data_IF_336567235645
#
_entry.id   IF_336567235645
#
_cell.length_a   1.000
_cell.length_b   1.000
_cell.length_c   1.000
_cell.angle_alpha   90.00
_cell.angle_beta   90.00
_cell.angle_gamma   90.00
#
_symmetry.space_group_name_H-M   'P 1'
#
loop_
_entity.id
_entity.type
_entity.pdbx_description
1 polymer ?
#
# COMPACT_ATOMS: atom_id res chain seq x y z
N UNK A 1 -2.53 -3.00 -18.50
CA UNK A 1 -1.86 -2.93 -17.30
C UNK A 1 -2.29 -2.99 -15.93
N UNK A 2 -1.66 -3.04 -14.92
CA UNK A 2 -1.82 -3.16 -13.52
C UNK A 2 -2.89 -1.78 -13.19
N UNK A 3 -1.85 -0.51 -13.48
CA UNK A 3 -2.35 0.76 -13.02
C UNK A 3 -3.44 0.98 -13.69
N UNK A 4 -4.05 0.36 -15.14
CA UNK A 4 -5.34 0.88 -15.65
C UNK A 4 -6.42 0.38 -14.48
N UNK A 5 -6.00 -0.61 -13.71
CA UNK A 5 -6.90 -1.70 -13.28
C UNK A 5 -7.99 -0.77 -12.24
N UNK A 6 -9.62 -0.89 -12.65
CA UNK A 6 -10.24 -0.21 -11.75
C UNK A 6 -10.49 -0.76 -10.18
N UNK A 7 -9.93 -1.69 -9.91
CA UNK A 7 -9.87 -2.31 -8.74
C UNK A 7 -8.55 -1.78 -8.39
N UNK A 8 -7.89 -2.17 -8.35
CA UNK A 8 -6.16 -1.51 -7.84
C UNK A 8 -6.41 0.08 -7.51
N UNK A 9 -7.19 1.14 -9.21
CA UNK A 9 -7.29 2.27 -8.64
C UNK A 9 -7.93 2.13 -7.19
N UNK A 10 -9.09 1.92 -7.02
CA UNK A 10 -9.83 1.42 -6.09
C UNK A 10 -9.60 1.33 -4.43
N UNK A 11 -8.21 0.39 -4.55
CA UNK A 11 -7.77 -0.04 -3.44
C UNK A 11 -7.00 1.08 -2.92
N UNK A 12 -5.97 1.76 -4.18
CA UNK A 12 -4.88 2.82 -3.78
C UNK A 12 -5.94 3.91 -3.39
N UNK A 13 -6.99 4.50 -3.75
CA UNK A 13 -7.99 5.73 -3.12
C UNK A 13 -8.09 5.43 -1.50
N UNK A 14 -8.93 4.00 -1.25
CA UNK A 14 -9.16 3.56 -0.30
C UNK A 14 -7.85 3.61 0.97
N UNK A 15 -6.78 2.70 0.51
CA UNK A 15 -5.79 3.00 1.50
C UNK A 15 -4.85 4.15 1.82
N UNK A 16 -5.31 5.27 1.05
CA UNK A 16 -4.47 6.39 0.84
C UNK A 16 -5.65 7.32 1.63
N UNK A 17 -6.66 7.19 1.72
CA UNK A 17 -7.61 7.63 2.98
C UNK A 17 -8.12 7.20 4.14
N UNK A 18 -7.30 5.58 4.60
CA UNK A 18 -7.23 4.64 5.37
C UNK A 18 -6.10 5.12 6.45
N UNK A 19 -4.17 5.58 5.63
CA UNK A 19 -3.57 6.24 5.66
C UNK A 19 -3.78 7.79 6.66
N UNK A 20 -4.19 8.53 6.07
CA UNK A 20 -4.71 9.44 6.84
C UNK A 20 -5.71 9.48 7.49
N UNK A 21 -6.46 8.57 7.90
CA UNK A 21 -7.27 8.28 9.03
C UNK A 21 -6.88 7.84 9.75
N UNK A 22 -5.83 7.30 9.74
CA UNK A 22 -4.74 6.30 11.13
C UNK A 22 -4.37 7.71 11.41
N UNK A 23 -3.66 8.60 11.06
CA UNK A 23 -2.61 10.24 11.22
C UNK A 23 -3.38 10.84 11.78
N UNK A 24 -4.84 11.45 11.60
CA UNK A 24 -5.84 12.17 11.85
C UNK A 24 -6.32 11.73 13.47
N UNK A 25 -6.47 10.48 13.68
CA UNK A 25 -6.75 10.25 14.95
C UNK A 25 -5.96 10.22 16.05
N UNK A 26 -3.94 10.01 15.41
CA UNK A 26 -3.16 9.91 16.22
C UNK A 26 -2.53 8.41 16.40
N UNK A 27 -2.79 7.56 15.70
CA UNK A 27 -2.70 6.14 15.68
C UNK A 27 -1.33 5.69 14.97
N UNK A 28 -0.82 6.65 14.58
CA UNK A 28 0.62 6.60 13.75
C UNK A 28 1.32 8.25 13.67
N UNK A 29 2.76 8.05 13.77
CA UNK A 29 3.75 9.59 13.88
C UNK A 29 4.45 9.01 12.39
N UNK A 30 4.66 10.51 11.72
CA UNK A 30 5.79 10.43 11.12
C UNK A 30 5.28 9.49 10.03
N UNK A 31 6.20 8.83 10.00
CA UNK A 31 6.38 7.52 8.04
C UNK A 31 6.00 6.45 8.96
N UNK A 32 5.97 5.89 10.30
CA UNK A 32 5.88 4.81 10.60
C UNK A 32 4.52 4.58 10.78
N UNK A 33 4.15 3.02 10.61
CA UNK A 33 3.30 1.90 10.76
C UNK A 33 2.83 2.26 9.79
N UNK A 34 1.75 1.50 8.72
CA UNK A 34 1.15 1.00 7.53
C UNK A 34 -0.04 0.13 7.71
N UNK A 35 -0.46 0.07 6.54
CA UNK A 35 -1.73 -0.83 6.81
C UNK A 35 -1.31 -0.77 4.81
N UNK A 36 -2.01 -2.77 4.34
CA UNK A 36 -1.98 -3.04 3.19
C UNK A 36 -3.07 -3.70 2.69
N UNK A 37 -3.62 -3.66 1.43
CA UNK A 37 -4.61 -4.82 1.17
C UNK A 37 -4.22 -5.57 0.00
N UNK A 38 -4.86 -6.59 -0.19
CA UNK A 38 -4.93 -7.59 -1.15
C UNK A 38 -5.64 -7.41 -2.69
N UNK A 39 -5.28 -7.72 -3.79
CA UNK A 39 -5.72 -7.05 -5.02
C UNK A 39 -6.79 -8.57 -4.90
N UNK A 40 -8.16 -8.33 -4.99
CA UNK A 40 -9.29 -9.31 -4.80
C UNK A 40 -9.09 -10.57 -6.31
N UNK A 41 -9.03 -11.73 -5.60
CA UNK A 41 -8.45 -12.70 -7.09
C UNK A 41 -6.98 -12.98 -7.80
N UNK A 42 -6.39 -11.77 -7.14
CA UNK A 42 -4.95 -11.84 -7.31
C UNK A 42 -4.01 -11.90 -6.85
N UNK A 43 -2.60 -12.49 -6.99
CA UNK A 43 -1.48 -12.66 -6.19
C UNK A 43 -0.65 -10.95 -6.23
N UNK A 44 -1.39 -9.83 -5.62
CA UNK A 44 -0.69 -8.75 -5.90
C UNK A 44 -1.65 -8.20 -4.51
N UNK A 45 -0.65 -6.91 -4.05
CA UNK A 45 -0.96 -6.20 -2.89
C UNK A 45 -0.74 -5.10 -3.17
N UNK A 46 -1.52 -4.06 -2.48
CA UNK A 46 -1.25 -2.24 -2.58
C UNK A 46 -0.67 -2.23 -0.78
N UNK A 47 0.18 -1.08 -0.84
CA UNK A 47 0.82 -1.18 0.43
C UNK A 47 1.51 0.76 0.22
N UNK A 48 1.34 1.16 1.17
CA UNK A 48 2.07 2.18 1.09
C UNK A 48 4.01 2.78 1.44
N UNK A 49 4.43 3.70 0.30
CA UNK A 49 5.90 3.83 -0.08
C UNK A 49 6.27 4.18 1.05
N UNK A 50 7.72 3.16 0.82
CA UNK A 50 8.63 3.90 2.21
C UNK A 50 8.72 5.40 2.43
N UNK A 51 8.88 5.72 3.69
CA UNK A 51 9.48 7.29 3.78
C UNK A 51 8.52 8.20 3.64
N UNK A 52 7.32 7.83 3.31
CA UNK A 52 6.36 9.16 2.88
C UNK A 52 5.60 9.71 4.09
N UNK A 53 5.61 10.46 4.01
CA UNK A 53 4.70 11.13 5.36
C UNK A 53 3.03 11.22 5.32
N UNK A 54 2.42 11.33 6.44
CA UNK A 54 1.26 10.73 5.79
C UNK A 54 0.21 11.74 5.38
N UNK A 55 0.47 13.10 5.38
CA UNK A 55 0.19 14.11 4.63
C UNK A 55 0.44 14.40 3.31
N UNK A 56 1.56 13.59 2.74
CA UNK A 56 1.94 13.68 1.48
C UNK A 56 1.36 12.09 0.89
N UNK A 57 0.38 11.54 1.37
CA UNK A 57 0.23 10.36 0.78
C UNK A 57 -1.30 10.68 -0.33
N UNK A 58 -1.07 10.52 -1.32
CA UNK A 58 -2.44 10.00 -2.70
C UNK A 58 -2.40 8.98 -3.03
N UNK A 59 -3.33 9.06 -4.11
CA UNK A 59 -3.78 7.43 -4.24
C UNK A 59 -2.37 6.64 -5.25
N UNK A 60 -1.76 7.73 -5.95
CA UNK A 60 -0.83 7.80 -7.25
C UNK A 60 0.50 7.31 -6.04
N UNK A 61 0.61 7.61 -4.96
CA UNK A 61 2.31 7.43 -4.50
C UNK A 61 2.11 5.98 -3.73
N UNK A 62 0.96 4.90 -3.78
CA UNK A 62 0.64 4.13 -3.16
C UNK A 62 1.13 2.44 -4.30
N UNK A 63 1.89 1.82 -3.46
CA UNK A 63 2.65 0.84 -4.23
C UNK A 63 1.83 -0.34 -4.40
N UNK A 64 1.92 -1.01 -5.75
CA UNK A 64 1.51 -2.53 -5.88
C UNK A 64 2.94 -3.26 -6.46
N UNK A 65 2.61 -4.50 -5.53
CA UNK A 65 3.68 -5.50 -5.16
C UNK A 65 2.81 -6.83 -5.67
N UNK A 66 4.14 -7.78 -5.84
CA UNK A 66 3.48 -8.97 -5.96
C UNK A 66 3.49 -9.84 -4.48
N UNK A 67 3.34 -10.64 -4.74
CA UNK A 67 3.35 -11.62 -3.03
C UNK A 67 4.95 -11.86 -2.71
N UNK A 68 5.94 -12.01 -3.22
CA UNK A 68 6.89 -12.05 -3.26
C UNK A 68 7.53 -10.67 -2.58
N UNK A 69 6.42 -9.75 -2.59
CA UNK A 69 7.22 -8.40 -2.17
C UNK A 69 7.87 -7.42 -2.94
N UNK A 70 7.88 -7.72 -4.67
CA UNK A 70 8.20 -7.17 -5.71
C UNK A 70 7.69 -6.28 -6.09
N UNK A 71 7.87 -5.00 -5.95
CA UNK A 71 7.32 -3.91 -6.79
C UNK A 71 6.82 -3.96 -8.48
N UNK A 72 5.47 -3.90 -8.64
CA UNK A 72 4.75 -4.23 -9.82
C UNK A 72 4.74 -3.10 -10.73
N UNK A 73 4.26 -1.95 -9.63
CA UNK A 73 3.74 -0.75 -10.13
C UNK A 73 3.60 0.57 -9.17
N UNK A 74 4.06 1.60 -9.67
CA UNK A 74 4.10 2.55 -8.84
C UNK A 74 5.95 3.00 -8.95
N UNK A 75 5.86 4.77 -8.69
CA UNK A 75 6.64 5.27 -8.90
C UNK A 75 8.02 5.26 -7.58
N UNK A 76 7.56 4.85 -6.21
CA UNK A 76 8.13 4.94 -5.44
C UNK A 76 8.22 3.75 -4.44
N UNK A 77 9.09 3.34 -3.89
CA UNK A 77 9.73 2.50 -3.17
C UNK A 77 8.92 1.74 -2.31
N UNK A 78 8.48 0.47 -2.20
CA UNK A 78 7.37 -0.13 -1.17
C UNK A 78 7.82 -0.06 0.62
N UNK A 79 6.76 0.33 1.26
CA UNK A 79 6.99 -0.12 2.72
C UNK A 79 8.58 -1.15 2.62
N UNK A 80 8.88 -0.57 4.39
CA UNK A 80 10.52 -1.63 4.07
C UNK A 80 9.13 -3.12 4.63
N UNK A 81 8.38 -2.95 5.79
CA UNK A 81 7.48 -3.48 5.83
C UNK A 81 6.44 -4.61 5.10
N UNK A 82 6.99 -4.52 3.54
CA UNK A 82 6.48 -5.13 2.32
C UNK A 82 6.53 -7.01 2.67
N UNK A 83 7.66 -7.41 2.36
CA UNK A 83 8.10 -8.57 2.67
C UNK A 83 7.21 -9.40 4.07
N UNK A 84 6.72 -8.74 5.15
CA UNK A 84 5.81 -8.84 6.11
C UNK A 84 4.22 -9.45 5.70
N UNK A 85 4.45 -8.21 4.92
CA UNK A 85 2.92 -8.34 4.54
C UNK A 85 2.75 -9.48 3.30
N UNK A 86 3.20 -9.44 2.35
CA UNK A 86 3.58 -10.46 1.74
C UNK A 86 3.45 -12.12 2.12
N UNK A 87 3.95 -12.06 2.94
CA UNK A 87 4.19 -13.19 3.73
C UNK A 87 2.99 -13.68 4.35
N UNK A 88 2.24 -12.87 4.77
CA UNK A 88 1.06 -13.28 5.25
C UNK A 88 -0.45 -13.35 4.49
N UNK A 89 -0.17 -12.41 3.27
CA UNK A 89 -1.36 -12.69 2.11
C UNK A 89 -1.07 -14.09 1.36
N UNK A 90 0.12 -14.68 1.38
CA UNK A 90 0.96 -15.80 0.73
C UNK A 90 0.03 -17.25 1.14
N UNK A 91 0.16 -16.81 2.80
CA UNK A 91 -0.04 -18.31 4.17
C UNK A 91 -1.20 -18.31 4.54
N UNK A 92 -2.40 -17.20 4.01
CA UNK A 92 -3.70 -17.12 4.29
C UNK A 92 -4.94 -17.31 3.49
#
# INVERSE_FOLDING_TARGET
>A
MVKDDPVVSELRRTLAGLHQALAANGLVAWTSGNASARVPGRDLLVIKPSGVGYDDLTAESMVVCDLDGTRVDGDLSPSSDTASHAYIYRHM
#
